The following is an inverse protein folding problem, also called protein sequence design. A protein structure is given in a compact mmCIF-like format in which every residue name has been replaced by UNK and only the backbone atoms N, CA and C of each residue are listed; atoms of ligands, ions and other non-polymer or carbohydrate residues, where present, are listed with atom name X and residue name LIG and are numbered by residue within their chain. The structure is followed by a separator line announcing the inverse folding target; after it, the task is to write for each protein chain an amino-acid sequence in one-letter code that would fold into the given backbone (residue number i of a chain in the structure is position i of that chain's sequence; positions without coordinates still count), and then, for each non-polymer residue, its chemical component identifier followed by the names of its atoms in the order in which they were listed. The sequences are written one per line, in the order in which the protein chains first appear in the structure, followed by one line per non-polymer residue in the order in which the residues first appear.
data_IF_270671508702
#
_entry.id   IF_270671508702
#
_cell.length_a   1.000
_cell.length_b   1.000
_cell.length_c   1.000
_cell.angle_alpha   90.00
_cell.angle_beta   90.00
_cell.angle_gamma   90.00
#
_symmetry.space_group_name_H-M   'P 1'
#
loop_
_entity.id
_entity.type
_entity.pdbx_description
1 polymer ?
#
# COMPACT_ATOMS: atom_id res chain seq x y z
N UNK A 1 -32.13 5.96 15.82
CA UNK A 1 -31.53 4.66 15.55
C UNK A 1 -30.41 4.85 14.42
N UNK A 2 -29.30 5.60 14.64
CA UNK A 2 -28.23 5.40 13.42
C UNK A 2 -27.59 3.76 13.26
N UNK A 3 -27.68 3.68 12.66
CA UNK A 3 -26.65 2.61 11.65
C UNK A 3 -25.54 3.01 11.25
N UNK A 4 -24.57 2.80 12.28
CA UNK A 4 -22.96 2.40 11.97
C UNK A 4 -22.44 1.98 10.96
N UNK A 5 -22.48 2.61 9.96
CA UNK A 5 -21.41 1.79 8.66
C UNK A 5 -20.02 1.65 9.21
N UNK A 6 -19.99 0.57 9.34
CA UNK A 6 -18.34 0.80 9.70
C UNK A 6 -17.32 1.47 8.57
N UNK A 7 -16.91 2.60 9.16
CA UNK A 7 -15.94 3.54 8.68
C UNK A 7 -15.15 2.88 7.44
N UNK A 8 -15.82 2.76 6.28
CA UNK A 8 -15.02 3.07 5.26
C UNK A 8 -13.60 4.15 5.56
N UNK A 9 -12.58 3.53 5.57
CA UNK A 9 -10.87 4.64 5.89
C UNK A 9 -10.89 4.73 4.11
N UNK A 10 -11.66 5.62 4.29
CA UNK A 10 -11.08 6.66 2.74
C UNK A 10 -10.17 7.87 3.11
N UNK A 11 -9.29 7.23 3.79
CA UNK A 11 -8.19 7.98 4.24
C UNK A 11 -7.38 7.97 2.32
N UNK A 12 -7.65 9.34 1.78
CA UNK A 12 -6.93 9.77 1.07
C UNK A 12 -5.51 9.97 1.04
N UNK A 13 -4.63 8.65 1.82
CA UNK A 13 -3.31 8.98 2.01
C UNK A 13 -2.50 9.10 1.26
N UNK A 14 -1.50 10.37 0.93
CA UNK A 14 -0.71 10.63 -0.01
C UNK A 14 0.54 10.32 0.48
N UNK A 15 1.06 9.08 0.22
CA UNK A 15 2.49 8.63 0.61
C UNK A 15 3.98 9.32 0.36
N UNK A 16 4.13 10.11 1.17
CA UNK A 16 5.45 10.38 1.39
C UNK A 16 6.24 9.83 1.27
N UNK A 17 7.19 9.04 -0.26
CA UNK A 17 7.67 7.63 0.33
C UNK A 17 9.34 8.27 0.95
N UNK A 18 9.79 7.42 2.20
CA UNK A 18 10.87 6.82 2.31
C UNK A 18 11.33 5.89 2.44
N UNK A 19 12.12 5.41 2.21
CA UNK A 19 12.47 3.77 1.65
C UNK A 19 13.60 3.14 2.80
N UNK A 20 13.31 2.72 3.11
CA UNK A 20 14.55 1.70 4.25
C UNK A 20 14.98 0.91 3.35
N UNK A 21 16.37 1.23 3.48
CA UNK A 21 16.96 0.26 2.37
C UNK A 21 17.20 0.38 1.18
N UNK A 22 17.10 1.50 0.91
CA UNK A 22 17.38 2.07 -0.65
C UNK A 22 18.75 2.86 -0.78
N UNK A 23 19.96 1.98 -1.36
CA UNK A 23 20.92 2.48 -1.74
C UNK A 23 20.82 3.88 -1.79
N UNK A 24 22.22 4.45 -1.69
CA UNK A 24 22.91 6.17 -2.13
C UNK A 24 23.19 6.35 -3.33
N UNK A 25 22.08 7.31 -3.90
CA UNK A 25 22.93 7.63 -5.06
C UNK A 25 22.25 9.09 -5.15
N UNK A 26 23.58 9.65 -5.59
CA UNK A 26 23.19 11.60 -6.13
C UNK A 26 22.28 11.68 -6.91
N UNK A 27 21.29 12.27 -6.53
CA UNK A 27 20.35 13.24 -7.22
C UNK A 27 19.61 11.78 -7.57
N UNK A 28 19.16 10.79 -7.37
CA UNK A 28 18.61 9.26 -7.43
C UNK A 28 17.02 9.34 -5.93
N UNK A 29 15.94 10.14 -6.75
CA UNK A 29 14.83 9.97 -5.48
C UNK A 29 14.50 8.26 -5.23
N UNK A 30 14.27 8.51 -4.18
CA UNK A 30 13.94 6.70 -3.63
C UNK A 30 12.53 6.62 -4.26
N UNK A 31 13.06 5.37 -5.00
CA UNK A 31 11.93 4.68 -5.64
C UNK A 31 11.20 4.03 -5.32
N UNK A 32 9.76 2.91 -5.27
CA UNK A 32 9.32 1.93 -4.69
C UNK A 32 8.60 1.38 -5.76
N UNK A 33 8.23 -0.19 -5.69
CA UNK A 33 7.54 -1.05 -6.66
C UNK A 33 6.47 -0.99 -5.69
N UNK A 34 5.94 -2.57 -6.64
CA UNK A 34 4.74 -3.63 -5.79
C UNK A 34 5.12 -4.52 -4.43
N UNK A 35 4.03 -4.38 -3.64
CA UNK A 35 5.07 -5.24 -2.50
C UNK A 35 6.05 -4.51 -1.67
N UNK A 36 6.84 -3.44 -1.73
CA UNK A 36 7.50 -2.62 -1.48
C UNK A 36 6.96 -2.04 -0.42
N UNK A 37 7.68 -2.08 0.98
CA UNK A 37 7.53 -1.26 2.73
C UNK A 37 8.01 0.04 2.29
N UNK A 38 6.87 0.63 2.61
CA UNK A 38 7.26 2.59 2.53
C UNK A 38 6.94 2.85 3.52
N UNK A 39 7.62 4.10 4.05
CA UNK A 39 7.24 4.92 5.34
C UNK A 39 6.55 5.82 4.84
N UNK A 40 4.80 6.05 5.46
CA UNK A 40 4.19 6.51 5.04
C UNK A 40 3.82 7.72 6.27
N UNK A 41 2.96 8.86 5.75
CA UNK A 41 2.14 9.60 6.44
C UNK A 41 0.85 9.69 5.99
N UNK A 42 -0.11 9.96 6.92
CA UNK A 42 -1.31 10.54 6.58
C UNK A 42 -1.33 11.86 6.53
N UNK A 43 -1.91 12.64 5.19
CA UNK A 43 -2.19 13.77 5.37
C UNK A 43 -4.07 13.76 5.34
N UNK A 44 -4.70 13.19 5.63
CA UNK A 44 -5.94 13.27 4.86
C UNK A 44 -6.60 12.10 6.26
N UNK A 45 -7.08 11.97 6.72
CA UNK A 45 -8.00 11.06 7.72
C UNK A 45 -8.24 11.32 8.91
N UNK A 46 -8.45 10.51 9.88
CA UNK A 46 -8.33 10.43 11.25
C UNK A 46 -7.50 11.15 11.94
N UNK A 47 -8.29 12.15 12.38
CA UNK A 47 -6.67 12.91 13.38
C UNK A 47 -5.78 11.80 14.18
N UNK A 48 -6.03 11.44 15.05
CA UNK A 48 -4.91 10.39 15.14
C UNK A 48 -4.28 9.67 14.54
N UNK A 49 -4.29 9.62 13.49
CA UNK A 49 -2.93 8.90 12.14
C UNK A 49 -2.15 10.27 11.95
N UNK A 50 -3.20 11.39 11.76
CA UNK A 50 -2.03 12.25 11.11
C UNK A 50 -1.08 12.59 11.89
N UNK A 51 0.45 12.90 11.58
CA UNK A 51 1.67 13.30 11.73
C UNK A 51 2.50 12.69 12.31
N UNK A 52 1.75 10.85 12.28
CA UNK A 52 2.37 10.04 12.70
C UNK A 52 3.36 9.31 12.04
N UNK A 53 4.21 8.41 11.40
CA UNK A 53 4.69 8.05 10.55
C UNK A 53 4.37 6.41 10.68
N UNK A 54 4.03 6.00 9.63
CA UNK A 54 3.64 4.51 9.72
C UNK A 54 4.03 3.96 8.44
N UNK A 55 4.45 2.25 8.59
CA UNK A 55 4.72 1.70 7.55
C UNK A 55 3.77 1.52 6.90
N UNK A 56 3.82 1.09 5.45
CA UNK A 56 2.75 0.39 4.70
C UNK A 56 3.24 0.11 3.51
N UNK A 57 2.38 -0.97 2.72
CA UNK A 57 3.01 -1.73 1.57
C UNK A 57 1.89 -1.50 0.14
N UNK A 58 2.52 -1.19 -0.40
CA UNK A 58 2.40 -1.28 -1.88
C UNK A 58 1.26 -2.07 -2.72
N UNK A 59 -0.16 -1.78 -3.03
CA UNK A 59 -0.63 -3.00 -3.15
C UNK A 59 -1.39 -2.67 -4.54
N UNK A 60 -1.06 -1.28 -5.26
CA UNK A 60 -1.46 -1.15 -6.96
C UNK A 60 -0.06 0.08 -7.37
N UNK A 61 -0.09 0.03 -8.29
CA UNK A 61 0.52 0.90 -9.53
C UNK A 61 0.04 0.99 -10.45
N UNK A 62 -0.03 2.47 -10.58
CA UNK A 62 -0.43 3.20 -11.95
C UNK A 62 1.15 3.19 -13.16
N UNK A 63 1.97 3.19 -12.45
CA UNK A 63 3.36 2.64 -13.86
C UNK A 63 2.95 0.96 -14.38
N UNK A 64 2.94 0.99 -15.47
CA UNK A 64 2.78 -0.38 -15.70
C UNK A 64 4.29 -1.43 -15.65
N UNK A 65 4.20 -2.64 -15.32
CA UNK A 65 5.50 -3.33 -14.96
C UNK A 65 5.17 -4.26 -15.79
N UNK A 66 6.19 -5.45 -15.83
CA UNK A 66 6.16 -6.55 -16.51
C UNK A 66 6.38 -8.29 -15.49
N UNK A 67 5.24 -8.63 -16.01
CA UNK A 67 5.20 -10.13 -15.20
C UNK A 67 6.28 -11.29 -15.46
N UNK A 68 6.64 -12.23 -14.62
CA UNK A 68 7.32 -13.34 -16.09
C UNK A 68 6.28 -13.89 -16.87
N UNK A 69 5.50 -13.94 -16.63
CA UNK A 69 4.32 -14.37 -18.06
C UNK A 69 5.01 -13.64 -19.63
N UNK A 70 5.18 -12.40 -19.08
CA UNK A 70 5.61 -11.46 -20.49
C UNK A 70 4.79 -10.23 -20.51
N UNK A 71 3.59 -10.18 -19.92
CA UNK A 71 2.72 -9.38 -19.86
C UNK A 71 2.83 -8.40 -19.24
N UNK A 72 2.32 -6.70 -19.70
CA UNK A 72 2.67 -5.31 -19.19
C UNK A 72 1.16 -5.15 -17.97
N UNK A 73 1.13 -5.05 -16.98
CA UNK A 73 -0.31 -4.85 -15.86
C UNK A 73 0.47 -3.41 -15.81
N UNK A 74 -0.93 -2.73 -15.28
CA UNK A 74 -0.98 -1.60 -14.77
C UNK A 74 -2.49 -1.32 -14.04
N UNK A 75 -2.70 -0.58 -12.54
CA UNK A 75 -3.40 -0.33 -12.46
C UNK A 75 -4.39 0.77 -12.57
N UNK A 76 -5.83 1.29 -12.27
CA UNK A 76 -5.93 2.80 -12.13
C UNK A 76 -5.17 3.87 -11.25
N UNK A 77 -5.51 3.36 -10.18
CA UNK A 77 -4.92 4.23 -8.79
C UNK A 77 -3.61 3.52 -8.54
N UNK A 78 -2.56 4.45 -7.63
CA UNK A 78 -2.00 4.12 -6.82
C UNK A 78 -2.64 4.20 -5.52
N UNK A 79 -2.11 2.89 -5.17
CA UNK A 79 -2.86 2.20 -3.87
C UNK A 79 -2.27 1.56 -2.61
N UNK A 80 -1.70 1.75 -0.99
CA UNK A 80 -1.34 1.19 -0.56
C UNK A 80 -1.50 0.86 1.14
N UNK A 81 -1.42 -0.09 1.56
CA UNK A 81 -2.22 -0.50 2.91
C UNK A 81 -1.24 -0.02 3.71
N UNK A 82 -1.61 0.22 5.05
CA UNK A 82 -1.07 0.86 6.46
C UNK A 82 -0.37 -0.72 7.17
N UNK A 83 0.51 -0.97 7.63
CA UNK A 83 1.20 -2.46 8.32
C UNK A 83 2.08 -1.93 8.86
N UNK A 84 2.31 -2.34 10.03
CA UNK A 84 2.74 -2.71 10.96
C UNK A 84 4.02 -3.64 10.87
N UNK A 85 5.48 -3.22 11.50
CA UNK A 85 6.52 -3.44 11.37
C UNK A 85 7.30 -5.02 11.18
N UNK A 86 5.91 -5.79 11.69
CA UNK A 86 5.78 -7.23 11.47
C UNK A 86 5.30 -7.79 10.37
N UNK A 87 5.07 -7.15 9.30
CA UNK A 87 3.83 -6.83 8.25
C UNK A 87 2.12 -7.12 8.79
N UNK A 88 2.09 -6.91 9.61
CA UNK A 88 0.26 -7.01 10.08
C UNK A 88 -0.30 -5.92 9.39
N UNK A 89 -0.94 -6.44 8.98
CA UNK A 89 -2.41 -5.01 8.43
C UNK A 89 -2.56 -4.82 9.30
N UNK A 90 -2.70 -3.09 9.32
CA UNK A 90 -3.77 -2.12 10.53
C UNK A 90 -5.06 -1.67 9.64
N UNK A 91 -5.60 -2.62 9.62
CA UNK A 91 -7.18 -3.03 8.96
C UNK A 91 -8.02 -3.52 9.18
N UNK A 92 -9.07 -4.16 8.69
CA UNK A 92 -9.82 -4.93 8.40
C UNK A 92 -10.14 -5.53 7.00
N UNK A 93 -10.39 -4.89 6.02
CA UNK A 93 -10.45 -5.31 5.00
C UNK A 93 -9.46 -4.40 3.86
N UNK A 94 -9.06 -5.20 2.34
CA UNK A 94 -8.68 -3.88 1.62
C UNK A 94 -9.45 -3.84 0.32
N UNK A 95 -9.81 -2.61 0.27
CA UNK A 95 -10.72 -2.33 -1.17
C UNK A 95 -9.67 -2.19 -2.02
N UNK A 96 -10.76 -3.43 -3.08
CA UNK A 96 -10.16 -2.82 -4.53
C UNK A 96 -9.21 -4.46 -4.76
N UNK A 97 -8.48 -4.45 -6.06
CA UNK A 97 -7.69 -5.44 -6.09
C UNK A 97 -6.47 -5.10 -5.64
N UNK A 98 -5.74 -6.46 -5.73
CA UNK A 98 -4.11 -6.38 -5.46
C UNK A 98 -3.64 -7.05 -5.76
N UNK A 99 -2.12 -6.41 -6.06
CA UNK A 99 -1.22 -7.65 -7.24
C UNK A 99 -0.65 -8.38 -6.81
N UNK A 100 -0.73 -9.76 -7.21
CA UNK A 100 -0.54 -11.22 -7.12
C UNK A 100 0.86 -10.95 -6.34
N UNK A 101 2.00 -10.31 -7.26
CA UNK A 101 3.22 -10.15 -6.97
C UNK A 101 3.31 -9.53 -5.18
N UNK A 102 2.61 -8.50 -4.81
CA UNK A 102 2.26 -8.35 -3.16
C UNK A 102 1.59 -9.53 -2.44
N UNK A 103 0.54 -10.29 -3.13
CA UNK A 103 -0.06 -11.32 -2.35
C UNK A 103 0.72 -12.12 -1.79
N UNK A 104 1.73 -12.56 -2.72
CA UNK A 104 2.83 -13.69 -2.44
C UNK A 104 3.75 -13.37 -1.16
N UNK A 105 4.54 -12.07 -1.87
CA UNK A 105 5.26 -11.55 -0.43
C UNK A 105 5.12 -11.84 0.73
N UNK A 106 3.23 -10.98 0.45
CA UNK A 106 2.76 -10.90 1.93
C UNK A 106 1.56 -11.51 2.44
N UNK A 107 1.15 -12.72 2.90
CA UNK A 107 0.38 -13.57 3.01
C UNK A 107 -1.21 -12.96 3.90
N UNK A 108 -0.47 -12.24 4.78
CA UNK A 108 -1.44 -11.45 5.49
C UNK A 108 -2.33 -10.03 4.29
N UNK A 109 -2.04 -9.84 3.93
CA UNK A 109 -2.38 -9.19 2.72
C UNK A 109 -3.41 -9.93 1.60
N UNK A 110 -3.02 -11.10 1.64
CA UNK A 110 -3.32 -12.09 0.92
C UNK A 110 -4.80 -12.28 1.26
N UNK A 111 -4.67 -12.89 2.37
CA UNK A 111 -6.07 -13.13 3.33
C UNK A 111 -6.92 -12.15 3.11
N UNK A 112 -6.77 -10.69 3.21
CA UNK A 112 -7.56 -9.83 3.41
C UNK A 112 -7.77 -9.45 2.14
N UNK A 113 -7.84 -9.32 1.19
CA UNK A 113 -7.80 -8.82 -0.40
C UNK A 113 -9.07 -8.99 -1.01
N UNK A 114 -9.90 -8.52 -1.30
CA UNK A 114 -10.99 -8.92 -2.12
C UNK A 114 -11.06 -9.04 -3.74
N UNK A 115 -9.96 -8.94 -4.19
CA UNK A 115 -9.55 -9.53 -5.68
C UNK A 115 -8.16 -9.73 -5.47
N UNK A 116 -7.43 -10.60 -6.06
CA UNK A 116 -5.87 -10.98 -6.63
C UNK A 116 -5.45 -10.43 -7.88
N UNK A 117 -5.36 -9.71 -8.21
CA UNK A 117 -4.91 -9.95 -10.11
C UNK A 117 -3.45 -9.93 -10.50
#
# INVERSE_FOLDING_TARGET
MKRGRAGTLKNKMRITLSLPGFGSCLNRLPAASLGDMVLATVKKGKPDLRKKVLNAIITRQSKAWRRHEGYFIYFEDNAGVIVNPKGEMKGSAITGPVARECAELWPKLSSAASAIV
#
